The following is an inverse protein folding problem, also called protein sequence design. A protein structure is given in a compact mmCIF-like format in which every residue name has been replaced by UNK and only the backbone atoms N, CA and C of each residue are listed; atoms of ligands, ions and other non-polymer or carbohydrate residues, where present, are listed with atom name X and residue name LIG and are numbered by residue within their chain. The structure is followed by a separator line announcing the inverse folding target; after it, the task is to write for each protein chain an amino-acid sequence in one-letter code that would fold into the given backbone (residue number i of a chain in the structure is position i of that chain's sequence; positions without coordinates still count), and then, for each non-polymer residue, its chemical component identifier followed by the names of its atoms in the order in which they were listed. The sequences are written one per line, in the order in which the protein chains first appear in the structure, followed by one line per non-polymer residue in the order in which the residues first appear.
data_IF_257756170799
#
_entry.id   IF_257756170799
#
_cell.length_a   1.000
_cell.length_b   1.000
_cell.length_c   1.000
_cell.angle_alpha   90.00
_cell.angle_beta   90.00
_cell.angle_gamma   90.00
#
_symmetry.space_group_name_H-M   'P 1'
#
loop_
_entity.id
_entity.type
_entity.pdbx_description
1 polymer ?
#
# COMPACT_ATOMS: atom_id res chain seq x y z
N UNK A 1 -11.68 -46.88 35.93
CA UNK A 1 -11.08 -47.57 34.14
C UNK A 1 -10.01 -46.85 33.92
N UNK A 2 -9.05 -46.98 33.46
CA UNK A 2 -7.74 -46.11 32.87
C UNK A 2 -8.05 -45.33 31.61
N UNK A 3 -8.75 -45.50 30.94
CA UNK A 3 -9.65 -44.92 29.64
C UNK A 3 -10.24 -43.62 30.33
N UNK A 4 -11.08 -43.22 30.86
CA UNK A 4 -11.70 -42.18 31.43
C UNK A 4 -10.58 -41.33 31.87
N UNK A 5 -9.52 -41.70 32.92
CA UNK A 5 -9.04 -40.62 32.88
C UNK A 5 -8.27 -39.99 31.88
N UNK A 6 -7.43 -40.77 30.79
CA UNK A 6 -6.88 -40.54 30.10
C UNK A 6 -7.63 -39.14 28.78
N UNK A 7 -9.10 -39.53 28.87
CA UNK A 7 -9.59 -38.62 27.99
C UNK A 7 -10.45 -37.17 28.70
N UNK A 8 -10.67 -37.21 29.80
CA UNK A 8 -10.62 -36.07 30.83
C UNK A 8 -9.50 -35.21 30.81
N UNK A 9 -7.80 -35.52 30.69
CA UNK A 9 -6.91 -34.86 30.81
C UNK A 9 -6.37 -34.21 29.62
N UNK A 10 -7.15 -35.14 28.18
CA UNK A 10 -6.92 -34.78 27.10
C UNK A 10 -7.68 -33.23 26.88
N UNK A 11 -9.25 -33.16 27.00
CA UNK A 11 -10.04 -32.44 26.96
C UNK A 11 -9.95 -31.19 28.06
N UNK A 12 -9.29 -31.56 29.26
CA UNK A 12 -8.81 -30.24 29.93
C UNK A 12 -7.83 -29.06 29.40
N UNK A 13 -6.48 -30.49 28.69
CA UNK A 13 -5.61 -29.52 27.51
C UNK A 13 -6.06 -28.88 26.58
N UNK A 14 -7.25 -29.12 25.59
CA UNK A 14 -7.83 -28.95 24.72
C UNK A 14 -8.16 -27.32 25.07
N UNK A 15 -9.13 -27.60 26.39
CA UNK A 15 -10.08 -26.30 26.80
C UNK A 15 -9.24 -25.34 27.18
N UNK A 16 -7.91 -25.90 27.71
CA UNK A 16 -6.73 -25.01 28.30
C UNK A 16 -5.91 -24.48 27.06
N UNK A 17 -6.23 -25.08 25.57
CA UNK A 17 -5.72 -24.26 24.55
C UNK A 17 -6.42 -23.30 23.89
N UNK A 18 -7.80 -23.52 23.60
CA UNK A 18 -8.73 -22.59 23.58
C UNK A 18 -9.07 -21.17 24.14
N UNK A 19 -8.28 -21.88 25.59
CA UNK A 19 -8.35 -20.06 26.46
C UNK A 19 -7.32 -19.30 26.02
N UNK A 20 -5.88 -19.91 25.97
CA UNK A 20 -4.72 -19.28 25.04
C UNK A 20 -4.78 -18.46 23.95
N UNK A 21 -5.41 -18.86 23.35
CA UNK A 21 -5.38 -18.10 21.65
C UNK A 21 -6.58 -17.12 21.63
N UNK A 22 -7.74 -16.29 22.55
CA UNK A 22 -8.40 -15.37 21.69
C UNK A 22 -9.50 -16.15 21.15
N UNK A 23 -9.76 -17.39 20.98
CA UNK A 23 -10.37 -17.74 19.34
C UNK A 23 -11.98 -17.35 20.02
N UNK A 24 -12.74 -16.49 18.88
CA UNK A 24 -13.91 -16.06 19.33
C UNK A 24 -14.97 -17.39 18.59
N UNK A 25 -15.65 -17.32 20.01
CA UNK A 25 -16.73 -18.51 19.91
C UNK A 25 -17.36 -18.32 18.37
N UNK A 26 -17.78 -17.14 18.06
CA UNK A 26 -18.48 -16.72 16.60
C UNK A 26 -17.93 -17.59 15.55
N UNK A 27 -16.18 -17.70 15.36
CA UNK A 27 -15.40 -18.11 14.21
C UNK A 27 -15.60 -20.00 14.29
N UNK A 28 -15.74 -20.51 15.42
CA UNK A 28 -16.07 -21.89 15.52
C UNK A 28 -17.39 -22.41 15.26
N UNK A 29 -18.05 -21.45 15.78
CA UNK A 29 -19.78 -21.65 14.96
C UNK A 29 -20.15 -21.47 13.54
N UNK A 30 -19.28 -20.61 12.62
CA UNK A 30 -19.06 -20.85 11.42
C UNK A 30 -18.63 -21.70 11.00
N UNK A 31 -17.31 -22.12 11.36
CA UNK A 31 -16.40 -23.05 10.55
C UNK A 31 -17.52 -24.72 10.69
N UNK A 32 -18.23 -24.32 11.69
CA UNK A 32 -19.41 -25.65 12.41
C UNK A 32 -20.58 -25.72 11.27
N UNK A 33 -21.02 -24.42 10.98
CA UNK A 33 -21.92 -24.13 9.86
C UNK A 33 -21.83 -24.48 8.53
N UNK A 34 -20.47 -23.82 8.21
CA UNK A 34 -20.17 -24.20 6.58
C UNK A 34 -19.57 -25.81 6.26
N UNK A 35 -20.27 -26.75 7.12
CA UNK A 35 -19.15 -27.86 6.76
C UNK A 35 -20.86 -28.74 6.81
N UNK A 36 -21.33 -28.99 5.61
CA UNK A 36 -21.71 -30.12 5.19
C UNK A 36 -22.12 -31.46 6.34
N UNK A 37 -20.85 -31.67 6.06
CA UNK A 37 -20.74 -33.08 6.86
C UNK A 37 -21.24 -32.87 8.00
N UNK A 38 -20.87 -32.06 9.04
CA UNK A 38 -20.96 -32.01 10.50
C UNK A 38 -22.75 -31.51 10.62
N UNK A 39 -22.59 -30.75 9.50
CA UNK A 39 -24.42 -29.92 9.61
C UNK A 39 -25.64 -31.60 9.90
N UNK A 40 -25.33 -32.27 8.67
CA UNK A 40 -26.04 -33.42 8.59
C UNK A 40 -26.28 -34.36 10.10
N UNK A 41 -24.59 -34.23 10.87
CA UNK A 41 -24.64 -35.24 12.05
C UNK A 41 -25.48 -34.53 13.22
N UNK A 42 -25.24 -32.98 13.25
CA UNK A 42 -26.30 -32.88 13.96
C UNK A 42 -27.60 -32.51 14.20
N UNK A 43 -28.07 -33.03 12.89
CA UNK A 43 -29.72 -33.33 12.85
C UNK A 43 -30.03 -34.40 13.57
N UNK A 44 -29.14 -35.13 14.54
CA UNK A 44 -29.20 -36.16 15.39
C UNK A 44 -29.19 -35.82 16.79
N UNK A 45 -30.21 -36.59 17.75
CA UNK A 45 -30.14 -36.59 19.00
C UNK A 45 -29.07 -36.97 19.25
N UNK A 46 -28.43 -36.23 20.88
CA UNK A 46 -26.76 -36.83 20.81
C UNK A 46 -26.54 -38.40 22.03
N UNK A 47 -27.50 -39.01 21.71
CA UNK A 47 -28.27 -39.85 22.35
C UNK A 47 -28.24 -41.09 21.11
N UNK A 48 -28.24 -40.96 20.09
CA UNK A 48 -28.54 -41.70 19.30
C UNK A 48 -27.06 -41.57 17.91
N UNK A 49 -26.00 -40.65 18.55
CA UNK A 49 -24.47 -40.59 17.86
C UNK A 49 -23.66 -41.78 18.43
N UNK A 50 -22.69 -42.49 17.71
CA UNK A 50 -22.27 -43.17 17.64
C UNK A 50 -20.76 -42.68 18.29
N UNK A 51 -19.52 -43.40 19.20
CA UNK A 51 -18.48 -42.98 19.68
C UNK A 51 -17.40 -42.41 18.69
N UNK A 52 -17.83 -43.08 17.54
CA UNK A 52 -17.12 -42.54 16.42
C UNK A 52 -17.00 -41.64 15.44
N UNK A 53 -18.46 -41.26 15.64
CA UNK A 53 -19.13 -40.08 14.91
C UNK A 53 -18.54 -38.59 15.35
N UNK A 54 -18.65 -38.43 17.03
CA UNK A 54 -17.91 -37.35 17.91
C UNK A 54 -16.23 -37.28 17.71
N UNK A 55 -15.76 -38.18 17.23
CA UNK A 55 -14.64 -38.25 17.31
C UNK A 55 -14.03 -38.13 15.97
N UNK A 56 -14.70 -38.28 14.98
CA UNK A 56 -14.79 -37.91 13.61
C UNK A 56 -15.12 -36.06 13.35
N UNK A 57 -16.05 -35.64 13.77
CA UNK A 57 -16.46 -34.18 14.08
C UNK A 57 -14.81 -33.65 15.09
N UNK A 58 -14.45 -34.12 15.98
CA UNK A 58 -13.40 -33.10 16.33
C UNK A 58 -12.00 -33.65 15.72
N UNK A 59 -11.80 -34.50 14.90
CA UNK A 59 -11.22 -34.68 13.91
C UNK A 59 -11.11 -33.36 12.83
N UNK A 60 -12.13 -33.46 12.18
CA UNK A 60 -12.89 -32.49 10.97
C UNK A 60 -12.48 -30.98 11.80
N UNK A 61 -12.49 -30.82 12.96
CA UNK A 61 -12.72 -29.46 13.16
C UNK A 61 -10.85 -28.84 13.53
N UNK A 62 -10.77 -30.02 14.37
CA UNK A 62 -9.37 -29.77 14.35
C UNK A 62 -8.27 -29.82 13.04
N UNK A 63 -8.09 -30.76 12.04
CA UNK A 63 -7.73 -30.00 10.67
C UNK A 63 -7.88 -29.10 10.22
N UNK A 64 -9.05 -28.65 10.52
CA UNK A 64 -9.83 -27.54 9.26
C UNK A 64 -8.97 -26.08 10.27
N UNK A 65 -8.88 -26.00 11.91
CA UNK A 65 -8.04 -25.57 12.80
C UNK A 65 -6.36 -25.19 12.39
N UNK A 66 -6.08 -26.01 12.08
CA UNK A 66 -4.54 -26.71 11.97
C UNK A 66 -3.88 -26.12 10.62
N UNK A 67 -5.12 -25.81 9.17
CA UNK A 67 -4.73 -25.59 7.90
C UNK A 67 -4.86 -24.28 8.23
N UNK A 68 -6.24 -23.34 8.88
CA UNK A 68 -6.17 -22.02 9.02
C UNK A 68 -4.99 -21.35 9.64
N UNK A 69 -4.54 -22.06 11.21
CA UNK A 69 -3.52 -21.68 11.03
C UNK A 69 -1.93 -21.89 10.33
N UNK A 70 -1.88 -22.76 9.88
CA UNK A 70 -0.72 -22.85 8.81
C UNK A 70 -0.76 -22.01 7.63
N UNK A 71 -2.23 -21.64 7.04
CA UNK A 71 -2.25 -20.52 6.34
C UNK A 71 -1.67 -18.88 6.78
N UNK A 72 -2.39 -19.19 8.01
CA UNK A 72 -2.15 -17.68 9.02
C UNK A 72 -0.59 -17.85 9.27
N UNK A 73 0.11 -18.95 9.73
CA UNK A 73 1.16 -18.71 9.72
C UNK A 73 2.18 -18.58 8.24
N UNK A 74 1.69 -19.18 7.15
CA UNK A 74 2.64 -18.50 6.55
C UNK A 74 2.29 -17.51 6.01
N UNK A 75 0.98 -17.01 5.84
CA UNK A 75 0.70 -15.22 5.96
C UNK A 75 1.71 -14.52 6.36
N UNK A 76 1.48 -15.08 7.80
CA UNK A 76 2.53 -13.87 8.18
C UNK A 76 4.01 -14.09 8.60
N UNK A 77 4.37 -15.46 8.07
CA UNK A 77 5.67 -15.45 7.78
C UNK A 77 6.01 -15.08 6.19
N UNK A 78 5.31 -15.07 5.20
CA UNK A 78 5.09 -14.45 4.09
C UNK A 78 4.91 -13.16 3.59
N UNK A 79 4.99 -12.50 5.16
CA UNK A 79 5.02 -11.18 5.04
C UNK A 79 6.18 -10.44 5.31
N UNK A 80 6.15 -10.42 4.15
CA UNK A 80 7.60 -9.71 3.24
C UNK A 80 7.02 -8.39 4.13
N UNK A 81 8.54 -7.56 4.78
CA UNK A 81 7.68 -5.93 4.87
C UNK A 81 7.69 -5.59 3.46
N UNK A 82 6.27 -5.75 3.06
CA UNK A 82 5.87 -4.64 1.87
C UNK A 82 6.26 -3.22 2.39
N UNK A 83 7.62 -3.05 2.48
CA UNK A 83 7.99 -1.28 2.22
C UNK A 83 8.50 -1.24 0.85
N UNK A 84 7.20 -0.28 0.09
CA UNK A 84 7.70 0.75 -0.81
C UNK A 84 8.02 1.94 -1.08
N UNK A 85 9.83 2.07 -1.78
CA UNK A 85 10.45 3.22 -1.49
C UNK A 85 10.02 3.97 -2.74
N UNK A 86 9.51 5.18 -2.76
CA UNK A 86 9.41 5.81 -3.71
C UNK A 86 9.90 7.43 -3.93
N UNK A 87 10.77 7.24 -5.31
CA UNK A 87 11.41 8.38 -5.45
C UNK A 87 10.59 9.31 -6.60
N UNK A 88 10.26 10.49 -6.09
CA UNK A 88 9.61 11.79 -6.69
C UNK A 88 10.24 12.84 -7.47
N UNK A 89 10.43 13.32 -8.61
CA UNK A 89 10.78 14.09 -9.33
C UNK A 89 9.53 14.93 -10.50
N UNK A 90 9.91 15.79 -10.62
CA UNK A 90 8.40 17.10 -11.38
C UNK A 90 9.62 18.09 -12.54
N UNK A 91 9.00 18.16 -13.09
CA UNK A 91 9.79 19.63 -14.05
C UNK A 91 11.21 19.65 -14.24
N UNK A 92 11.06 18.36 -14.78
CA UNK A 92 12.64 17.93 -15.64
C UNK A 92 12.75 18.79 -17.11
N UNK A 93 11.97 19.45 -17.58
CA UNK A 93 11.86 19.80 -18.87
C UNK A 93 12.81 19.57 -19.79
N UNK A 94 12.71 18.42 -19.84
CA UNK A 94 13.31 17.80 -20.88
C UNK A 94 14.99 17.32 -20.41
N UNK A 95 15.40 18.03 -19.32
CA UNK A 95 16.61 17.88 -18.85
C UNK A 95 17.10 16.50 -18.11
N UNK A 96 17.99 15.75 -18.42
CA UNK A 96 18.34 14.48 -18.04
C UNK A 96 19.64 15.05 -17.04
N UNK A 97 19.73 14.53 -16.06
CA UNK A 97 20.64 13.98 -14.68
C UNK A 97 21.03 12.58 -14.49
N UNK A 98 22.24 12.00 -15.09
CA UNK A 98 22.01 10.79 -13.93
C UNK A 98 22.24 10.89 -12.65
N UNK A 99 22.38 12.04 -11.63
CA UNK A 99 22.27 11.62 -10.18
C UNK A 99 20.41 11.13 -10.02
N UNK A 100 19.94 11.36 -10.92
CA UNK A 100 17.82 10.94 -10.09
C UNK A 100 18.40 9.48 -10.02
N UNK A 101 19.28 8.87 -11.01
CA UNK A 101 19.78 7.27 -11.09
C UNK A 101 20.12 7.08 -9.33
N UNK A 102 20.93 7.33 -9.55
CA UNK A 102 22.02 7.25 -8.54
C UNK A 102 20.80 7.70 -7.13
N UNK A 103 20.32 8.53 -6.62
CA UNK A 103 19.14 9.01 -5.29
C UNK A 103 18.24 7.95 -5.76
N UNK A 104 17.70 7.11 -6.75
CA UNK A 104 16.55 6.66 -6.43
C UNK A 104 17.16 4.88 -6.66
N UNK A 105 18.26 5.19 -6.58
CA UNK A 105 18.77 3.25 -6.49
C UNK A 105 18.24 2.34 -5.97
N UNK A 106 17.88 2.75 -4.52
CA UNK A 106 17.17 1.55 -3.51
C UNK A 106 15.31 2.47 -3.62
N UNK A 107 15.31 3.34 -4.49
CA UNK A 107 13.63 3.16 -4.77
C UNK A 107 12.83 2.02 -5.73
N UNK A 108 11.64 1.54 -5.48
CA UNK A 108 11.13 0.35 -6.03
C UNK A 108 10.25 0.90 -7.19
N UNK A 109 9.37 2.46 -6.74
CA UNK A 109 8.95 3.25 -8.07
C UNK A 109 9.69 4.46 -8.29
N UNK A 110 9.32 4.95 -9.09
CA UNK A 110 9.78 6.72 -9.68
C UNK A 110 7.84 7.10 -10.16
N UNK A 111 7.93 8.43 -9.21
CA UNK A 111 6.81 9.15 -9.40
C UNK A 111 7.31 10.42 -10.02
N UNK A 112 7.39 10.94 -11.67
CA UNK A 112 7.02 12.19 -11.99
C UNK A 112 5.66 12.84 -11.91
N UNK A 113 5.92 14.18 -11.71
CA UNK A 113 4.58 15.06 -11.46
C UNK A 113 4.23 15.53 -12.76
N UNK A 114 4.74 15.82 -14.14
CA UNK A 114 4.83 16.13 -15.45
C UNK A 114 5.52 17.04 -15.38
N UNK A 115 5.85 17.81 -16.76
CA UNK A 115 6.64 18.81 -17.47
C UNK A 115 7.82 18.17 -17.51
N UNK A 116 7.67 16.43 -18.07
CA UNK A 116 8.60 15.98 -18.75
C UNK A 116 9.48 16.59 -19.31
N UNK A 117 9.27 16.79 -20.41
CA UNK A 117 9.41 17.65 -21.35
C UNK A 117 9.93 16.94 -23.15
N UNK A 118 10.31 15.55 -22.36
CA UNK A 118 10.80 14.96 -23.71
C UNK A 118 10.53 13.37 -23.27
N UNK A 119 10.60 13.01 -24.39
CA UNK A 119 10.00 11.29 -24.40
C UNK A 119 11.62 10.34 -23.82
N UNK A 120 12.81 10.91 -24.07
CA UNK A 120 13.86 10.54 -23.65
C UNK A 120 14.25 10.41 -22.22
N UNK A 121 13.51 11.59 -21.37
CA UNK A 121 13.54 11.51 -20.05
C UNK A 121 12.81 10.31 -19.77
N UNK A 122 11.51 10.55 -19.66
CA UNK A 122 11.01 9.33 -19.53
C UNK A 122 11.21 7.89 -19.63
N UNK A 123 11.47 7.75 -20.73
CA UNK A 123 11.63 6.37 -21.48
C UNK A 123 13.30 5.88 -20.62
N UNK A 124 14.55 7.15 -20.26
CA UNK A 124 15.31 6.36 -19.07
C UNK A 124 14.69 6.11 -17.55
N UNK A 125 13.90 6.94 -17.31
CA UNK A 125 12.96 6.18 -15.92
C UNK A 125 12.42 5.53 -15.74
N UNK A 126 12.04 5.14 -16.68
CA UNK A 126 10.84 3.77 -16.91
C UNK A 126 11.98 2.60 -16.96
N UNK A 127 13.29 2.69 -17.90
CA UNK A 127 13.87 1.76 -18.33
C UNK A 127 14.73 1.10 -17.07
N UNK A 128 15.06 2.28 -15.91
CA UNK A 128 15.47 2.36 -14.60
C UNK A 128 14.49 1.55 -13.36
N UNK A 129 13.02 1.78 -12.94
CA UNK A 129 12.19 1.52 -12.22
C UNK A 129 10.90 1.72 -12.71
N UNK A 130 10.00 1.08 -12.19
CA UNK A 130 8.44 1.15 -12.82
C UNK A 130 8.27 2.51 -12.44
N UNK A 131 7.98 3.25 -14.03
CA UNK A 131 6.97 4.85 -13.85
C UNK A 131 6.18 4.96 -13.48
N UNK A 132 5.38 5.70 -12.41
CA UNK A 132 4.22 6.34 -12.74
C UNK A 132 4.23 8.28 -12.83
N UNK A 133 3.61 8.70 -14.00
CA UNK A 133 4.01 10.07 -14.35
C UNK A 133 2.20 10.34 -14.64
N UNK A 134 2.09 11.53 -14.62
CA UNK A 134 1.08 12.39 -15.28
C UNK A 134 1.84 13.54 -16.05
N UNK A 135 1.11 14.13 -17.27
CA UNK A 135 1.80 15.00 -17.86
C UNK A 135 1.41 16.70 -17.54
N UNK A 136 2.36 17.35 -17.80
CA UNK A 136 2.05 18.73 -17.31
C UNK A 136 1.86 20.08 -18.72
N UNK A 137 1.86 20.99 -18.41
CA UNK A 137 1.39 21.95 -19.52
C UNK A 137 2.25 22.14 -20.51
N UNK A 138 3.69 21.49 -20.48
CA UNK A 138 4.69 22.00 -21.83
C UNK A 138 4.68 20.78 -22.40
N UNK A 139 4.03 19.26 -21.70
CA UNK A 139 4.45 18.44 -22.33
C UNK A 139 3.82 17.74 -23.99
N UNK A 140 4.22 17.40 -24.56
CA UNK A 140 3.89 17.05 -25.94
C UNK A 140 2.89 16.16 -26.51
N UNK A 141 2.62 15.68 -27.69
CA UNK A 141 1.40 14.97 -27.93
C UNK A 141 1.91 13.13 -27.24
N UNK A 142 3.55 12.93 -27.58
CA UNK A 142 3.87 11.68 -26.88
C UNK A 142 3.55 11.34 -25.54
N UNK A 143 4.00 12.47 -24.71
CA UNK A 143 3.87 12.02 -23.76
C UNK A 143 2.33 12.19 -22.87
N UNK A 144 1.85 13.15 -23.62
CA UNK A 144 0.16 12.75 -23.18
C UNK A 144 -0.66 11.56 -23.56
N UNK A 145 -0.17 11.16 -24.56
CA UNK A 145 -0.96 9.77 -25.00
C UNK A 145 -0.45 8.73 -23.97
N UNK A 146 0.74 8.56 -23.72
CA UNK A 146 0.96 7.81 -22.26
C UNK A 146 0.70 7.98 -21.16
N UNK A 147 0.58 9.07 -20.70
CA UNK A 147 0.46 9.49 -19.18
C UNK A 147 -0.63 9.92 -19.26
N UNK A 148 -1.77 10.48 -17.67
CA UNK A 148 -2.96 10.95 -17.82
C UNK A 148 -2.51 12.31 -17.27
N UNK A 149 -3.54 13.34 -17.76
CA UNK A 149 -3.34 14.17 -16.82
C UNK A 149 -3.67 14.31 -15.33
N UNK A 150 -4.20 13.04 -14.57
CA UNK A 150 -4.54 12.56 -13.51
C UNK A 150 -4.54 11.07 -13.18
N UNK A 151 -3.33 11.44 -12.15
CA UNK A 151 -3.73 9.71 -11.74
C UNK A 151 -4.46 9.57 -10.58
N UNK A 152 -4.91 8.53 -10.27
CA UNK A 152 -5.10 8.56 -9.15
C UNK A 152 -5.31 6.69 -8.69
N UNK A 153 -4.37 5.89 -8.09
CA UNK A 153 -4.10 4.82 -7.40
C UNK A 153 -4.02 4.25 -5.91
N UNK A 154 -3.87 2.96 -5.83
CA UNK A 154 -3.74 2.95 -4.05
C UNK A 154 -2.41 2.07 -4.04
N UNK A 155 -1.84 2.05 -3.54
CA UNK A 155 -0.17 1.90 -3.12
C UNK A 155 -0.24 1.46 -1.48
N UNK A 156 0.10 0.05 -1.40
CA UNK A 156 0.39 -0.15 0.51
C UNK A 156 -0.89 0.43 1.18
N UNK A 157 -2.27 0.42 0.57
CA UNK A 157 -3.15 0.62 1.12
C UNK A 157 -3.48 2.59 1.48
N UNK A 158 -2.52 3.08 0.86
CA UNK A 158 -2.57 4.33 0.63
C UNK A 158 -3.05 4.79 -0.84
N UNK A 159 -4.61 5.94 -0.50
CA UNK A 159 -4.82 6.56 -2.07
C UNK A 159 -4.04 7.17 -2.14
N UNK A 160 -3.54 7.53 -3.24
CA UNK A 160 -2.58 8.43 -3.95
C UNK A 160 -3.33 8.89 -4.53
N UNK A 161 -3.51 10.82 -4.99
CA UNK A 161 -3.29 11.70 -6.38
C UNK A 161 -2.20 12.16 -6.58
N UNK A 162 -2.08 12.06 -8.15
CA UNK A 162 -1.06 13.10 -8.77
C UNK A 162 -1.79 13.58 -9.63
N UNK A 163 -1.48 15.17 -9.99
CA UNK A 163 -1.56 15.49 -10.60
C UNK A 163 -0.37 17.44 -11.30
N UNK A 164 -0.41 17.71 -12.18
CA UNK A 164 0.73 18.53 -12.17
C UNK A 164 0.52 19.58 -11.84
N UNK A 165 -0.58 20.47 -12.34
CA UNK A 165 -1.20 21.54 -11.54
C UNK A 165 -1.78 21.49 -10.44
N UNK A 166 -1.73 21.77 -9.29
CA UNK A 166 -2.65 20.91 -7.82
C UNK A 166 -2.50 22.60 -7.05
N UNK A 167 -1.86 23.88 -7.16
CA UNK A 167 -1.91 24.48 -6.08
C UNK A 167 -1.50 23.88 -4.89
N UNK A 168 -1.84 24.66 -3.67
CA UNK A 168 -0.76 24.29 -2.25
C UNK A 168 -2.51 24.20 -1.35
N UNK A 169 -1.89 23.86 -0.03
CA UNK A 169 -3.05 23.27 0.77
C UNK A 169 -3.64 25.23 1.30
N UNK A 170 -4.65 24.62 0.99
CA UNK A 170 -5.26 26.65 1.25
C UNK A 170 -5.52 27.63 0.04
N UNK A 171 -5.06 26.72 -1.27
CA UNK A 171 -5.29 27.43 -2.17
C UNK A 171 -4.62 26.38 -3.41
N UNK A 172 -5.64 25.26 -3.53
CA UNK A 172 -5.65 24.63 -4.53
C UNK A 172 -6.42 25.11 -5.72
N UNK A 173 -5.77 24.95 -7.14
CA UNK A 173 -6.02 25.22 -8.35
C UNK A 173 -7.42 24.63 -8.33
N UNK A 174 -8.23 25.41 -8.85
CA UNK A 174 -9.46 25.40 -9.44
C UNK A 174 -9.84 24.04 -9.61
N UNK A 175 -9.52 23.45 -10.80
CA UNK A 175 -9.69 22.18 -12.14
C UNK A 175 -8.88 20.97 -10.83
N UNK A 176 -8.80 21.29 -9.59
CA UNK A 176 -8.98 19.68 -8.93
C UNK A 176 -9.22 20.25 -7.07
N UNK A 177 -9.38 21.48 -7.09
CA UNK A 177 -10.25 21.55 -5.43
C UNK A 177 -11.37 20.65 -4.97
N UNK A 178 -12.19 20.81 -6.49
CA UNK A 178 -13.99 20.25 -5.71
C UNK A 178 -13.33 18.63 -5.36
N UNK A 179 -13.13 18.05 -6.51
CA UNK A 179 -12.05 16.37 -6.37
C UNK A 179 -11.32 16.41 -4.70
N UNK A 180 -10.57 17.09 -4.51
CA UNK A 180 -9.74 16.99 -3.21
C UNK A 180 -10.69 16.97 -2.09
N UNK A 181 -11.94 17.96 -2.03
CA UNK A 181 -12.96 18.09 -0.79
C UNK A 181 -13.59 17.18 -1.09
N UNK A 182 -14.71 16.81 -2.26
CA UNK A 182 -15.31 15.57 -2.42
C UNK A 182 -14.46 14.22 -1.60
N UNK A 183 -13.49 13.94 -2.11
CA UNK A 183 -12.97 12.57 -1.48
C UNK A 183 -10.95 12.96 -1.71
N UNK A 184 -10.61 13.56 -0.67
CA UNK A 184 -9.44 13.70 -0.29
C UNK A 184 -8.28 12.52 -0.07
N UNK A 185 -7.90 12.31 -0.78
CA UNK A 185 -6.92 11.01 -1.20
C UNK A 185 -5.73 11.25 0.03
N UNK A 186 -4.69 10.05 0.55
CA UNK A 186 -4.08 10.20 1.72
C UNK A 186 -2.78 11.22 1.31
N UNK A 187 -2.48 10.96 -0.09
CA UNK A 187 -1.18 11.39 -0.80
C UNK A 187 -1.79 12.27 -1.66
N UNK A 188 -1.26 13.31 -1.95
CA UNK A 188 -1.40 14.16 -3.13
C UNK A 188 -0.59 14.84 -3.14
N UNK A 189 -0.05 14.62 -4.52
CA UNK A 189 1.36 15.06 -5.38
C UNK A 189 1.42 15.49 -6.37
N UNK A 190 1.91 16.85 -6.60
CA UNK A 190 1.83 17.66 -7.82
C UNK A 190 3.21 18.43 -8.17
N UNK A 191 3.22 19.26 -9.26
CA UNK A 191 4.54 19.82 -9.71
C UNK A 191 4.12 21.50 -9.97
N UNK A 192 4.57 21.58 -11.05
CA UNK A 192 4.46 22.70 -11.48
C UNK A 192 4.72 24.60 -10.95
N UNK A 193 5.03 24.48 -9.72
CA UNK A 193 5.48 25.64 -9.35
C UNK A 193 6.81 25.78 -9.16
N UNK A 194 7.92 24.75 -9.40
CA UNK A 194 8.65 24.62 -8.89
C UNK A 194 9.64 24.92 -7.71
N UNK A 195 8.33 24.77 -6.30
CA UNK A 195 8.48 25.29 -5.19
C UNK A 195 8.49 23.73 -4.59
N UNK A 196 9.57 23.45 -4.03
CA UNK A 196 9.47 22.60 -2.75
C UNK A 196 8.75 22.60 -2.15
N UNK A 197 7.46 22.01 -1.52
CA UNK A 197 6.64 22.17 -0.52
C UNK A 197 5.93 20.53 0.16
N UNK A 198 6.64 20.06 1.26
CA UNK A 198 6.35 18.93 1.85
C UNK A 198 5.46 19.47 3.24
N UNK A 199 3.74 19.34 3.29
CA UNK A 199 2.92 19.58 4.34
C UNK A 199 1.71 19.25 4.54
N UNK A 200 1.14 18.65 5.72
CA UNK A 200 0.40 17.98 6.53
C UNK A 200 -0.70 19.21 6.09
N UNK A 201 -1.68 18.73 5.11
CA UNK A 201 -3.06 19.64 5.13
C UNK A 201 -4.35 19.06 6.01
N UNK A 202 -4.23 19.69 7.36
CA UNK A 202 -5.15 19.47 8.63
C UNK A 202 -6.53 19.27 7.89
N UNK A 203 -7.22 20.15 7.19
CA UNK A 203 -8.12 20.06 6.79
C UNK A 203 -9.08 19.28 5.89
N UNK A 204 -8.12 18.50 5.43
CA UNK A 204 -8.45 17.24 4.06
C UNK A 204 -7.58 15.84 4.93
N UNK A 205 -7.11 16.07 5.81
CA UNK A 205 -6.56 14.61 6.39
C UNK A 205 -5.31 13.98 5.49
N UNK A 206 -4.83 15.05 4.72
CA UNK A 206 -3.73 14.65 3.46
C UNK A 206 -2.69 15.19 3.90
N UNK A 207 -1.78 14.41 3.26
CA UNK A 207 -0.30 14.52 3.03
C UNK A 207 -0.32 15.38 1.90
N UNK A 208 0.29 16.44 1.55
CA UNK A 208 1.03 17.10 0.59
C UNK A 208 2.29 17.31 -0.07
N UNK A 209 2.28 16.78 -1.28
CA UNK A 209 4.31 17.04 -2.00
C UNK A 209 4.39 17.51 -2.91
N UNK A 210 4.91 18.75 -3.43
CA UNK A 210 5.57 19.17 -4.18
C UNK A 210 7.18 18.61 -4.53
N UNK A 211 7.34 18.10 -5.22
CA UNK A 211 8.95 18.08 -4.99
C UNK A 211 10.01 19.16 -5.57
N UNK A 212 9.39 20.55 -6.27
CA UNK A 212 9.97 21.17 -6.73
C UNK A 212 10.47 20.51 -8.06
N UNK A 213 11.74 21.26 -8.45
CA UNK A 213 11.93 20.99 -9.55
C UNK A 213 12.92 20.52 -10.03
N UNK A 214 13.05 19.60 -10.62
CA UNK A 214 14.34 18.79 -10.76
C UNK A 214 15.57 18.95 -12.10
N UNK A 215 14.69 19.66 -13.25
CA UNK A 215 15.30 20.29 -14.47
C UNK A 215 16.38 21.65 -14.00
N UNK A 216 16.78 22.30 -14.99
CA UNK A 216 17.45 23.13 -15.08
C UNK A 216 16.94 24.71 -15.23
N UNK A 217 15.10 24.64 -16.19
CA UNK A 217 14.60 25.34 -16.46
C UNK A 217 13.50 26.33 -15.62
N UNK A 218 13.21 27.48 -15.44
CA UNK A 218 12.83 27.97 -14.26
C UNK A 218 13.40 29.15 -13.29
N UNK A 219 12.36 29.24 -12.39
CA UNK A 219 12.98 30.86 -11.40
C UNK A 219 13.49 30.00 -9.95
N UNK A 220 13.55 28.59 -10.06
CA UNK A 220 13.81 27.96 -8.87
C UNK A 220 15.61 27.77 -8.45
N UNK A 221 16.22 28.28 -7.92
CA UNK A 221 17.70 28.02 -6.96
C UNK A 221 18.17 26.68 -6.71
N UNK A 222 17.27 26.25 -6.84
CA UNK A 222 17.90 24.48 -6.55
C UNK A 222 16.66 23.15 -6.68
N UNK A 223 17.88 23.00 -7.42
CA UNK A 223 17.18 21.82 -8.20
C UNK A 223 16.99 20.81 -7.16
N UNK A 224 15.61 20.08 -7.27
CA UNK A 224 14.71 18.88 -5.68
C UNK A 224 14.31 17.64 -6.34
N UNK A 225 14.53 16.67 -5.46
CA UNK A 225 13.61 15.62 -5.62
C UNK A 225 13.22 15.01 -4.36
N UNK A 226 12.44 14.40 -4.16
CA UNK A 226 11.86 13.71 -2.77
C UNK A 226 12.19 12.35 -2.88
N UNK A 227 12.33 11.27 -1.65
CA UNK A 227 12.08 10.80 -1.88
C UNK A 227 11.83 9.97 0.06
N UNK A 228 10.52 8.71 -0.06
CA UNK A 228 10.02 8.03 1.03
C UNK A 228 9.46 6.90 1.24
N UNK A 229 9.32 6.15 1.77
CA UNK A 229 8.70 4.75 1.51
C UNK A 229 7.26 4.82 2.81
N UNK A 230 6.58 3.57 1.68
CA UNK A 230 5.14 3.67 2.25
C UNK A 230 4.84 1.81 3.02
N UNK A 231 4.77 1.77 4.51
CA UNK A 231 4.77 0.77 5.20
C UNK A 231 3.25 0.31 5.82
N UNK A 232 2.51 -0.50 5.25
CA UNK A 232 1.23 -0.71 6.05
C UNK A 232 0.22 0.34 5.82
N UNK A 233 0.58 1.82 5.03
CA UNK A 233 0.06 2.96 5.03
C UNK A 233 0.22 3.81 5.70
N UNK A 234 1.70 3.49 6.73
CA UNK A 234 2.26 4.61 7.02
C UNK A 234 3.14 5.31 6.41
N UNK A 235 3.55 6.74 6.12
CA UNK A 235 4.71 7.07 5.29
C UNK A 235 5.84 7.37 6.43
N UNK A 236 7.05 6.82 5.92
CA UNK A 236 8.41 6.92 6.40
C UNK A 236 9.71 6.98 5.81
N UNK A 237 10.77 8.09 6.13
CA UNK A 237 11.86 7.84 5.62
C UNK A 237 12.04 8.80 4.62
N UNK A 238 11.11 9.78 4.67
CA UNK A 238 10.58 11.18 3.84
C UNK A 238 12.17 11.98 4.04
N UNK A 239 12.84 12.28 2.55
CA UNK A 239 14.36 12.71 2.59
C UNK A 239 13.79 13.89 1.29
N UNK A 240 14.09 15.09 1.56
CA UNK A 240 13.97 15.60 0.75
C UNK A 240 15.81 15.89 0.01
N UNK A 241 16.38 15.90 -1.31
CA UNK A 241 17.35 15.81 -1.56
C UNK A 241 17.98 17.04 -2.55
N UNK A 242 18.61 17.93 -2.68
CA UNK A 242 19.27 19.32 -3.29
C UNK A 242 20.08 18.63 -4.00
N UNK A 243 19.92 18.60 -5.41
CA UNK A 243 20.70 18.18 -6.49
C UNK A 243 22.01 19.90 -6.75
N UNK A 244 22.82 20.07 -5.56
CA UNK A 244 23.96 20.86 -5.57
C UNK A 244 24.49 21.12 -7.11
N UNK A 245 24.26 22.38 -7.50
CA UNK A 245 25.84 22.27 -8.74
C UNK A 245 27.10 21.91 -8.26
N UNK A 246 27.73 21.38 -9.62
CA UNK A 246 28.99 20.57 -9.12
C UNK A 246 29.72 21.57 -10.00
N UNK A 247 30.51 22.46 -8.70
CA UNK A 247 31.60 23.66 -9.05
C UNK A 247 32.59 23.18 -10.13
#
# INVERSE_FOLDING_TARGET
SPTRHRLMLRHTHFIKFLQIGRINRYKIDTVIKRNRSISRLQQYPVSKRQPTDITIEIWIVALHFSLDLAKYTYLCANKQDFMTRIGILSDTHGHWDDRYLKHFEKCDEIWHTGDIGTWEVAEKLAAFRPLRAVYGNIDGADIRRTYPEMNRFTIEGVDVLMKHIGGYPGKYDASIRSRLFVRPPKLFVCGHSHILKVQYDKTLNMLYINPGAAGIYGFHKVRTLVRFAIDNGEFKDLEVIELAEEN
#
